data_IF_574194713116
#
_entry.id   IF_574194713116
#
_cell.length_a   1.000
_cell.length_b   1.000
_cell.length_c   1.000
_cell.angle_alpha   90.00
_cell.angle_beta   90.00
_cell.angle_gamma   90.00
#
_symmetry.space_group_name_H-M   'P 1'
#
loop_
_entity.id
_entity.type
_entity.pdbx_description
1 polymer ?
#
# COMPACT_ATOMS: atom_id res chain seq x y z
N UNK A 1 14.22 22.72 -0.17
CA UNK A 1 13.03 21.87 0.39
C UNK A 1 12.47 21.54 -0.97
N UNK A 2 12.69 19.86 -1.40
CA UNK A 2 11.97 19.37 -2.75
C UNK A 2 10.53 19.83 -2.41
N UNK A 3 10.05 20.64 -3.49
CA UNK A 3 8.68 21.27 -3.30
C UNK A 3 7.27 20.52 -3.34
N UNK A 4 8.10 18.91 -4.72
CA UNK A 4 6.96 17.85 -5.07
C UNK A 4 7.18 16.91 -3.54
N UNK A 5 8.29 16.54 -2.64
CA UNK A 5 7.94 16.00 -2.12
C UNK A 5 7.12 16.42 -0.60
N UNK A 6 6.44 15.37 -0.23
CA UNK A 6 4.95 15.35 0.86
C UNK A 6 5.21 14.39 1.80
N UNK A 7 5.54 14.27 3.04
CA UNK A 7 5.53 13.12 3.98
C UNK A 7 4.23 13.53 4.60
N UNK A 8 3.62 11.87 4.47
CA UNK A 8 2.35 11.58 4.93
C UNK A 8 2.55 11.10 6.47
N UNK A 9 1.68 11.87 6.91
CA UNK A 9 1.18 11.83 8.66
C UNK A 9 -0.06 10.99 8.72
N UNK A 10 0.17 9.11 8.80
CA UNK A 10 -0.97 8.82 8.72
C UNK A 10 -1.48 9.09 10.23
N UNK A 11 -2.82 9.02 10.67
CA UNK A 11 -3.36 9.21 12.08
C UNK A 11 -3.99 7.91 12.58
N UNK A 12 -3.96 6.71 11.61
CA UNK A 12 -4.46 5.71 12.06
C UNK A 12 -3.60 4.53 11.92
N UNK A 13 -2.05 4.70 11.81
CA UNK A 13 -0.57 4.10 11.71
C UNK A 13 0.04 4.04 12.57
N UNK A 14 1.18 3.59 12.98
CA UNK A 14 1.90 3.26 14.17
C UNK A 14 2.98 4.62 13.65
N UNK A 15 2.94 5.15 15.02
CA UNK A 15 3.87 6.34 14.77
C UNK A 15 5.63 6.11 14.50
N UNK A 16 6.19 6.95 13.81
CA UNK A 16 7.75 6.60 13.60
C UNK A 16 8.27 6.66 14.85
N UNK A 17 9.11 5.46 15.04
CA UNK A 17 9.74 5.13 15.90
C UNK A 17 11.57 5.77 15.87
N UNK A 18 11.75 6.79 14.65
CA UNK A 18 12.97 7.14 14.76
C UNK A 18 12.62 8.29 13.28
N UNK A 19 14.15 8.79 12.81
CA UNK A 19 14.18 9.92 12.09
C UNK A 19 13.29 9.46 10.65
N UNK A 20 12.13 8.85 9.78
CA UNK A 20 11.51 8.49 8.92
C UNK A 20 10.18 8.87 9.04
N UNK A 21 10.25 9.13 7.51
CA UNK A 21 8.37 9.25 7.16
C UNK A 21 7.57 7.84 7.31
N UNK A 22 6.37 7.97 7.41
CA UNK A 22 5.49 6.10 7.55
C UNK A 22 5.85 6.26 5.92
N UNK A 23 5.43 7.28 5.19
CA UNK A 23 5.80 7.41 3.88
C UNK A 23 6.17 8.61 3.27
N UNK A 24 6.34 9.04 2.07
CA UNK A 24 6.26 9.95 1.43
C UNK A 24 6.18 9.66 -0.01
N UNK A 25 5.33 10.41 -0.76
CA UNK A 25 4.87 10.96 -2.05
C UNK A 25 5.48 12.27 -2.56
N UNK A 26 6.22 11.72 -3.79
CA UNK A 26 6.80 12.35 -5.21
C UNK A 26 5.99 12.56 -6.48
N UNK A 27 5.20 13.36 -6.65
CA UNK A 27 4.21 13.20 -7.88
C UNK A 27 3.15 12.17 -7.70
N UNK A 28 2.94 11.15 -8.42
CA UNK A 28 2.13 10.31 -8.46
C UNK A 28 2.61 8.70 -7.87
N UNK A 29 3.96 8.71 -7.13
CA UNK A 29 4.73 7.54 -6.60
C UNK A 29 4.38 7.99 -4.64
N UNK A 30 4.49 7.12 -4.35
CA UNK A 30 4.20 6.80 -3.03
C UNK A 30 5.23 5.79 -2.46
N UNK A 31 6.16 6.31 -1.43
CA UNK A 31 7.28 5.14 -0.81
C UNK A 31 6.94 4.71 0.35
N UNK A 32 6.17 3.67 0.92
CA UNK A 32 6.01 3.29 2.19
C UNK A 32 7.67 2.81 2.61
N UNK A 33 7.36 3.22 4.10
CA UNK A 33 8.55 2.59 4.49
C UNK A 33 8.43 1.36 5.44
N UNK A 34 9.22 0.73 5.98
CA UNK A 34 9.12 -0.47 6.14
C UNK A 34 8.38 -0.57 7.48
N UNK A 35 6.81 -1.49 7.02
CA UNK A 35 6.26 -1.70 8.03
C UNK A 35 6.52 -2.92 8.93
N UNK A 36 6.17 -2.83 10.31
CA UNK A 36 6.68 -3.56 10.87
C UNK A 36 4.70 -4.08 12.16
N UNK A 37 4.89 -5.12 12.80
CA UNK A 37 3.71 -5.83 13.16
C UNK A 37 3.54 -4.92 14.09
N UNK A 38 3.12 -3.60 14.29
CA UNK A 38 3.30 -2.75 15.54
C UNK A 38 1.50 -2.69 15.70
N UNK A 39 0.74 -2.19 16.84
CA UNK A 39 -0.12 -2.37 17.07
C UNK A 39 -0.30 -0.48 17.19
N UNK A 40 -0.97 0.52 16.20
CA UNK A 40 -0.92 1.24 16.08
C UNK A 40 -1.71 1.89 17.55
N UNK A 41 -2.24 1.19 18.36
CA UNK A 41 -2.83 2.27 19.82
C UNK A 41 -1.72 2.07 20.81
N UNK A 42 -1.25 0.61 20.80
CA UNK A 42 -0.13 0.46 22.39
C UNK A 42 1.08 0.67 21.75
N UNK A 43 1.56 0.83 20.12
CA UNK A 43 2.72 0.76 20.18
C UNK A 43 3.64 -0.41 20.55
N UNK A 44 3.13 -1.82 20.54
CA UNK A 44 3.81 -3.02 20.69
C UNK A 44 3.83 -3.85 19.59
N UNK A 45 4.67 -4.92 19.20
CA UNK A 45 4.54 -5.69 18.74
C UNK A 45 3.20 -6.65 18.67
N UNK A 46 2.20 -6.78 18.22
CA UNK A 46 1.42 -7.76 17.97
C UNK A 46 1.13 -9.05 17.06
N UNK A 47 0.85 -9.91 18.02
CA UNK A 47 1.40 -11.91 17.40
C UNK A 47 3.24 -12.05 17.68
N UNK A 48 2.38 -13.05 17.49
CA UNK A 48 4.15 -14.16 18.41
C UNK A 48 4.28 -14.87 16.79
N UNK A 49 3.09 -15.38 16.02
CA UNK A 49 3.14 -16.28 14.84
C UNK A 49 3.44 -15.26 13.31
N UNK A 50 4.17 -15.93 12.03
CA UNK A 50 4.22 -15.14 11.14
C UNK A 50 2.97 -14.81 10.65
N UNK A 51 1.94 -15.45 10.78
CA UNK A 51 0.78 -15.17 10.59
C UNK A 51 -0.19 -13.98 11.12
N UNK A 52 -0.51 -13.80 12.07
CA UNK A 52 -0.12 -12.71 13.02
C UNK A 52 0.22 -11.62 12.63
N UNK A 53 1.62 -11.60 12.71
CA UNK A 53 2.26 -10.64 12.44
C UNK A 53 2.13 -9.83 10.92
N UNK A 54 2.08 -10.96 9.94
CA UNK A 54 1.73 -10.36 8.62
C UNK A 54 0.13 -9.48 8.82
N UNK A 55 -0.96 -9.92 9.48
CA UNK A 55 -2.35 -9.59 9.22
C UNK A 55 -2.09 -8.18 9.93
N UNK A 56 -0.95 -7.95 11.35
CA UNK A 56 -0.83 -6.81 11.69
C UNK A 56 -0.04 -5.57 10.13
N UNK A 57 0.92 -6.23 10.13
CA UNK A 57 1.71 -5.57 8.62
C UNK A 57 0.90 -4.90 7.63
N UNK A 58 -0.06 -6.05 7.36
CA UNK A 58 -1.09 -5.55 6.04
C UNK A 58 -2.00 -4.30 6.55
N UNK A 59 -2.61 -4.81 7.90
CA UNK A 59 -3.50 -3.28 8.23
C UNK A 59 -2.61 -2.29 8.77
N UNK A 60 -1.71 -1.92 8.83
CA UNK A 60 -0.81 -0.87 8.76
C UNK A 60 -0.54 -0.29 7.35
N UNK A 61 0.05 -1.07 6.16
CA UNK A 61 0.14 -0.90 5.24
C UNK A 61 -0.95 -0.05 5.12
N UNK A 62 -2.40 -0.44 4.63
CA UNK A 62 -4.02 -0.26 4.73
C UNK A 62 -3.84 1.01 5.62
N UNK A 63 -4.26 1.40 6.65
CA UNK A 63 -4.14 2.88 7.36
C UNK A 63 -3.27 3.69 6.76
N UNK A 64 -2.18 3.81 6.04
CA UNK A 64 -1.33 4.36 5.86
C UNK A 64 -1.66 4.76 4.29
N UNK A 65 -2.02 4.04 3.32
CA UNK A 65 -3.03 4.24 2.17
C UNK A 65 -4.08 5.08 2.35
N UNK A 66 -4.78 4.53 3.52
CA UNK A 66 -6.08 5.43 3.61
C UNK A 66 -6.61 6.83 4.04
N UNK A 67 -5.22 7.15 4.29
CA UNK A 67 -5.04 8.31 4.67
C UNK A 67 -4.94 9.53 3.70
N UNK A 68 -4.36 8.52 2.18
CA UNK A 68 -4.34 8.85 0.84
C UNK A 68 -5.42 8.72 -0.08
N UNK A 69 -6.60 7.84 0.87
CA UNK A 69 -7.49 7.73 -0.21
C UNK A 69 -7.20 6.61 -1.40
N UNK A 70 -5.85 6.20 -1.37
CA UNK A 70 -5.67 4.72 -2.27
C UNK A 70 -6.01 3.19 -0.84
N UNK A 71 -5.45 2.57 -1.96
CA UNK A 71 -5.95 0.83 -1.47
C UNK A 71 -4.61 0.05 -1.87
N UNK A 72 -4.85 -0.98 -1.47
CA UNK A 72 -4.18 -2.49 -2.22
C UNK A 72 -3.90 -2.42 -3.61
N UNK A 73 -4.89 -2.33 -4.05
CA UNK A 73 -4.90 -2.39 -5.97
C UNK A 73 -3.60 -1.28 -5.77
N UNK A 74 -3.33 -0.14 -5.51
CA UNK A 74 -2.46 0.96 -5.91
C UNK A 74 -0.99 0.00 -5.81
N UNK A 75 -0.71 -1.19 -5.18
CA UNK A 75 1.06 -1.10 -5.09
C UNK A 75 1.25 -1.72 -5.81
N UNK A 76 2.53 -1.65 -6.62
CA UNK A 76 3.03 -1.77 -7.87
C UNK A 76 3.90 -2.82 -7.39
N UNK A 77 4.90 -3.10 -6.25
CA UNK A 77 6.07 -3.53 -5.89
C UNK A 77 6.28 -3.54 -4.34
N UNK A 78 6.42 -4.64 -3.82
CA UNK A 78 6.48 -4.57 -2.44
C UNK A 78 7.80 -5.64 -1.92
N UNK A 79 8.47 -5.47 -0.85
CA UNK A 79 9.54 -6.49 -0.93
C UNK A 79 9.27 -6.64 0.84
N UNK A 80 9.31 -7.91 1.05
CA UNK A 80 9.21 -8.74 2.34
C UNK A 80 10.36 -9.05 2.87
N UNK A 81 10.64 -8.90 3.57
CA UNK A 81 11.57 -9.38 5.00
C UNK A 81 11.14 -9.92 5.40
N UNK A 82 12.04 -11.21 6.13
CA UNK A 82 11.44 -12.48 6.39
C UNK A 82 12.48 -12.42 7.46
N UNK A 83 12.40 -12.89 8.95
CA UNK A 83 13.03 -13.75 9.81
C UNK A 83 14.00 -15.20 9.58
N UNK A 84 12.80 -16.18 8.62
CA UNK A 84 12.86 -17.13 8.45
C UNK A 84 11.93 -17.54 6.96
N UNK A 85 12.98 -18.35 6.45
CA UNK A 85 11.79 -18.69 4.70
C UNK A 85 11.12 -20.22 5.39
N UNK A 86 11.43 -20.30 6.91
CA UNK A 86 10.12 -21.72 6.49
C UNK A 86 9.16 -21.26 6.66
N UNK A 87 9.04 -19.87 6.78
CA UNK A 87 7.47 -19.21 7.57
C UNK A 87 6.90 -18.87 6.36
N UNK A 88 7.60 -19.06 4.80
CA UNK A 88 7.23 -18.57 3.56
C UNK A 88 5.57 -18.68 3.21
N UNK A 89 5.11 -20.09 3.38
CA UNK A 89 4.22 -20.39 2.83
C UNK A 89 2.78 -19.83 3.75
N UNK A 90 2.96 -19.76 4.82
CA UNK A 90 1.74 -19.41 5.78
C UNK A 90 1.89 -17.86 5.30
N UNK A 91 3.38 -17.23 5.38
CA UNK A 91 3.36 -15.47 4.80
C UNK A 91 2.22 -15.71 4.15
N UNK A 92 2.72 -16.61 2.70
CA UNK A 92 1.89 -16.04 1.10
C UNK A 92 0.15 -16.21 1.78
N UNK A 93 -0.33 -17.11 2.36
CA UNK A 93 -1.26 -17.80 2.34
C UNK A 93 -2.09 -16.38 3.17
N UNK A 94 -1.62 -15.42 3.90
CA UNK A 94 -1.83 -14.36 4.47
C UNK A 94 -1.93 -13.02 3.62
N UNK A 95 -0.47 -13.13 3.19
CA UNK A 95 -0.21 -12.31 2.58
C UNK A 95 -1.38 -11.99 0.62
N UNK A 96 -1.59 -12.94 0.26
CA UNK A 96 -2.40 -13.38 -0.52
C UNK A 96 -3.92 -13.10 -0.30
N UNK A 97 -4.09 -12.91 0.64
CA UNK A 97 -5.51 -13.08 0.95
C UNK A 97 -6.00 -11.28 1.00
N UNK A 98 -5.25 -10.49 1.11
CA UNK A 98 -5.31 -9.17 1.35
C UNK A 98 -5.14 -8.40 -0.31
N UNK A 99 -4.69 -9.57 -1.38
CA UNK A 99 -4.42 -8.91 -2.37
C UNK A 99 -5.31 -9.30 -3.60
N UNK A 100 -5.76 -8.66 -4.80
CA UNK A 100 -6.20 -9.58 -5.64
C UNK A 100 -5.46 -8.89 -7.23
N UNK A 101 -5.38 -9.91 -8.34
CA UNK A 101 -5.03 -9.84 -9.60
C UNK A 101 -5.20 -8.26 -10.53
N UNK A 102 -4.63 -7.54 -11.22
CA UNK A 102 -3.16 -8.14 -11.33
C UNK A 102 -2.30 -8.39 -9.74
N UNK A 103 -1.61 -8.95 -9.54
CA UNK A 103 -1.07 -8.99 -7.91
C UNK A 103 1.09 -7.92 -8.14
N UNK A 104 0.94 -7.01 -7.30
CA UNK A 104 2.40 -6.01 -7.06
C UNK A 104 3.45 -7.23 -7.54
N UNK A 105 4.21 -6.42 -8.45
CA UNK A 105 6.10 -6.89 -8.57
C UNK A 105 5.94 -7.43 -7.21
N UNK A 106 7.35 -8.33 -6.82
CA UNK A 106 7.57 -8.92 -5.57
C UNK A 106 8.81 -9.66 -5.43
N UNK A 107 9.54 -8.86 -4.15
CA UNK A 107 10.94 -9.57 -3.78
C UNK A 107 10.90 -10.13 -1.98
N UNK A 108 10.85 -11.37 -2.04
CA UNK A 108 11.01 -11.68 -0.61
C UNK A 108 12.34 -12.61 -0.07
N UNK A 109 12.71 -11.81 0.88
CA UNK A 109 14.69 -12.15 1.00
C UNK A 109 14.14 -12.56 2.47
N UNK A 110 15.36 -13.46 3.43
CA UNK A 110 15.83 -13.64 4.90
C UNK A 110 16.40 -12.87 4.99
N UNK A 111 16.58 -11.93 6.25
CA UNK A 111 17.29 -11.34 6.74
C UNK A 111 17.69 -11.10 7.80
N UNK A 112 18.83 -11.24 8.67
CA UNK A 112 20.02 -11.58 9.72
C UNK A 112 19.05 -11.35 11.12
N UNK A 113 18.67 -10.27 10.88
CA UNK A 113 17.74 -9.57 11.89
C UNK A 113 16.81 -8.08 11.66
N UNK A 114 15.53 -8.07 12.29
CA UNK A 114 14.74 -7.14 11.90
C UNK A 114 14.53 -6.08 12.98
N UNK A 115 14.25 -5.01 13.04
CA UNK A 115 13.54 -4.24 14.28
C UNK A 115 13.02 -5.00 15.17
N UNK A 116 12.79 -4.71 16.39
CA UNK A 116 11.80 -5.40 17.54
C UNK A 116 11.92 -6.96 17.36
N UNK A 117 12.86 -7.49 17.05
CA UNK A 117 12.94 -9.23 16.42
C UNK A 117 11.65 -9.73 16.10
N UNK A 118 11.25 -8.73 15.20
CA UNK A 118 9.49 -9.44 14.50
C UNK A 118 10.03 -10.35 13.42
N UNK A 119 8.83 -10.97 13.03
CA UNK A 119 9.26 -12.36 11.76
C UNK A 119 9.28 -11.64 10.43
N UNK A 120 8.04 -10.04 10.49
CA UNK A 120 8.38 -10.21 8.85
C UNK A 120 8.30 -8.43 9.01
N UNK A 121 8.72 -7.56 7.83
CA UNK A 121 8.77 -6.40 7.79
C UNK A 121 8.41 -6.32 6.00
N UNK A 122 7.60 -5.44 6.06
CA UNK A 122 6.90 -5.31 4.37
C UNK A 122 7.27 -4.21 3.90
N UNK A 123 7.62 -3.33 2.67
CA UNK A 123 7.85 -1.72 2.42
C UNK A 123 7.38 -1.83 1.17
N UNK A 124 6.57 -0.81 0.53
CA UNK A 124 5.68 -0.79 -0.72
C UNK A 124 6.05 0.41 -1.59
N UNK A 125 6.17 0.51 -2.64
CA UNK A 125 5.74 1.29 -3.45
C UNK A 125 4.43 1.59 -4.49
N UNK A 126 3.86 2.40 -3.88
CA UNK A 126 2.34 2.54 -4.63
C UNK A 126 2.16 3.77 -5.68
N UNK A 127 1.45 3.53 -6.54
CA UNK A 127 0.99 4.82 -7.24
C UNK A 127 -0.32 5.13 -7.25
N UNK A 128 -0.41 6.85 -7.27
CA UNK A 128 -1.81 7.10 -7.03
C UNK A 128 -2.39 7.56 -8.36
N UNK A 129 -3.22 6.94 -8.11
CA UNK A 129 -3.91 7.09 -9.60
C UNK A 129 -5.30 7.60 -9.53
N UNK A 130 -5.83 8.12 -8.01
CA UNK A 130 -6.95 8.40 -7.87
C UNK A 130 -7.65 9.99 -9.22
N UNK A 131 -6.69 10.83 -9.71
CA UNK A 131 -7.07 11.77 -10.54
C UNK A 131 -7.12 11.04 -11.71
N UNK A 132 -6.36 10.36 -12.30
CA UNK A 132 -6.75 9.57 -13.75
C UNK A 132 -8.27 8.47 -13.44
N UNK A 133 -8.13 7.94 -12.69
CA UNK A 133 -9.68 7.27 -12.26
C UNK A 133 -10.73 7.59 -12.54
N UNK A 134 -10.80 9.11 -11.90
CA UNK A 134 -11.85 10.14 -11.72
C UNK A 134 -11.97 10.28 -12.87
N UNK A 135 -11.55 11.02 -13.53
CA UNK A 135 -11.06 11.39 -14.90
C UNK A 135 -11.57 10.30 -16.17
N UNK A 136 -11.38 9.09 -16.12
CA UNK A 136 -11.69 8.18 -16.95
C UNK A 136 -13.32 7.59 -16.37
N UNK A 137 -13.56 7.68 -15.26
CA UNK A 137 -15.29 7.36 -14.80
C UNK A 137 -16.10 8.82 -15.44
N UNK A 138 -15.61 9.66 -15.81
CA UNK A 138 -15.97 11.15 -15.91
C UNK A 138 -16.21 11.23 -17.59
N UNK A 139 -15.62 10.64 -18.32
CA UNK A 139 -15.22 9.82 -19.70
C UNK A 139 -16.18 9.14 -20.09
N UNK A 140 -16.63 7.83 -19.57
CA UNK A 140 -17.46 6.90 -19.39
C UNK A 140 -18.86 7.20 -19.42
N UNK A 141 -18.99 8.19 -18.39
CA UNK A 141 -20.32 8.96 -18.21
C UNK A 141 -21.06 9.82 -18.67
N UNK A 142 -19.85 10.63 -19.61
CA UNK A 142 -20.24 11.73 -20.46
C UNK A 142 -20.82 11.18 -22.25
N UNK A 143 -20.64 9.84 -22.73
CA UNK A 143 -20.34 9.03 -23.43
C UNK A 143 -22.08 8.26 -23.71
N UNK A 144 -23.11 8.66 -22.73
CA UNK A 144 -24.56 8.20 -23.08
C UNK A 144 -25.32 9.01 -23.63
N UNK A 145 -24.88 10.62 -24.47
CA UNK A 145 -25.53 11.53 -24.71
C UNK A 145 -25.94 11.21 -26.54
N UNK A 146 -25.55 10.38 -26.97
CA UNK A 146 -25.57 10.79 -28.78
C UNK A 146 -25.76 9.37 -29.10
N UNK A 147 -27.61 9.23 -28.83
CA UNK A 147 -27.96 8.33 -29.39
C UNK A 147 -28.61 9.10 -30.71
N UNK A 148 -28.98 8.78 -31.54
CA UNK A 148 -29.17 8.93 -32.52
C UNK A 148 -29.78 10.07 -33.27
N UNK A 149 -29.07 10.79 -33.90
CA UNK A 149 -29.69 12.50 -34.54
C UNK A 149 -28.56 12.92 -35.37
N UNK A 150 -27.71 11.82 -35.99
CA UNK A 150 -26.94 12.68 -37.44
C UNK A 150 -27.76 12.28 -39.10
N UNK A 151 -29.30 13.41 -38.97
CA UNK A 151 -29.69 13.40 -39.71
C UNK A 151 -29.18 14.80 -40.39
N UNK A 152 -28.30 14.97 -41.18
CA UNK A 152 -28.08 16.38 -42.03
C UNK A 152 -27.91 17.85 -41.56
N UNK A 153 -26.85 18.18 -40.92
CA UNK A 153 -26.34 19.35 -40.98
C UNK A 153 -25.91 19.90 -39.78
N UNK A 154 -24.45 20.13 -40.09
CA UNK A 154 -23.40 20.97 -39.28
C UNK A 154 -24.51 21.81 -38.70
N UNK A 155 -23.86 22.44 -37.04
CA UNK A 155 -23.51 23.17 -36.16
C UNK A 155 -22.66 22.65 -35.31
#
# INVERSE_FOLDING_TARGET
>A
MNVFLKAVKPANAPKALGPYSPAVKLGDFVYLSGQIPLNPETGEVEGTTIEEQTHQVMKNIKAVLADMGLDYKHIVKTTIFVSDLNDFDKLNEVYGSYLEEPYPARSCVQVARLPKDVKVEIECIVIDTLVYEQQMAAQESGCSGCGGGCDGGCC
#
